data_IF_231417052879
#
_entry.id   IF_231417052879
#
_cell.length_a   1.000
_cell.length_b   1.000
_cell.length_c   1.000
_cell.angle_alpha   90.00
_cell.angle_beta   90.00
_cell.angle_gamma   90.00
#
_symmetry.space_group_name_H-M   'P 1'
#
loop_
_entity.id
_entity.type
_entity.pdbx_description
1 polymer ?
#
# COMPACT_ATOMS: atom_id res chain seq x y z
N UNK A 1 -29.71 31.60 28.87
CA UNK A 1 -30.03 30.49 27.88
C UNK A 1 -28.96 30.93 26.20
N UNK A 2 -28.22 30.46 26.66
CA UNK A 2 -27.10 30.52 25.14
C UNK A 2 -25.75 29.71 25.16
N UNK A 3 -25.15 29.36 26.32
CA UNK A 3 -23.78 28.44 26.37
C UNK A 3 -24.36 27.02 25.73
N UNK A 4 -25.10 26.07 25.53
CA UNK A 4 -25.61 25.12 25.17
C UNK A 4 -24.90 25.21 23.79
N UNK A 5 -26.50 26.16 23.03
CA UNK A 5 -26.25 25.75 21.69
C UNK A 5 -24.98 27.02 21.02
N UNK A 6 -24.05 27.68 21.94
CA UNK A 6 -22.42 27.65 21.56
C UNK A 6 -21.68 26.77 21.16
N UNK A 7 -21.73 25.97 22.23
CA UNK A 7 -21.06 24.05 22.86
C UNK A 7 -21.34 23.52 21.05
N UNK A 8 -23.06 23.36 21.12
CA UNK A 8 -23.43 22.66 19.98
C UNK A 8 -22.54 23.26 18.60
N UNK A 9 -22.54 24.32 18.40
CA UNK A 9 -22.14 24.98 17.45
C UNK A 9 -20.54 24.54 17.05
N UNK A 10 -19.86 24.65 18.31
CA UNK A 10 -18.64 24.78 18.03
C UNK A 10 -17.85 23.15 17.83
N UNK A 11 -18.85 22.16 18.10
CA UNK A 11 -18.48 20.52 18.27
C UNK A 11 -19.03 20.21 16.45
N UNK A 12 -20.41 21.22 15.81
CA UNK A 12 -20.60 20.95 14.73
C UNK A 12 -19.39 21.60 13.19
N UNK A 13 -19.18 22.78 13.97
CA UNK A 13 -17.68 23.13 13.10
C UNK A 13 -16.32 22.41 13.39
N UNK A 14 -15.99 21.76 14.47
CA UNK A 14 -14.99 21.24 14.76
C UNK A 14 -15.16 19.32 13.72
N UNK A 15 -16.33 18.63 13.77
CA UNK A 15 -16.66 17.60 13.57
C UNK A 15 -16.62 17.80 11.75
N UNK A 16 -16.80 19.24 11.25
CA UNK A 16 -17.60 19.52 9.74
C UNK A 16 -15.67 19.31 9.14
N UNK A 17 -14.43 19.80 10.19
CA UNK A 17 -13.59 20.83 9.71
C UNK A 17 -12.87 18.97 10.04
N UNK A 18 -12.83 18.04 10.75
CA UNK A 18 -12.35 16.76 10.90
C UNK A 18 -12.71 15.95 9.83
N UNK A 19 -13.61 15.88 8.94
CA UNK A 19 -14.35 15.18 7.90
C UNK A 19 -13.71 15.79 6.55
N UNK A 20 -13.38 17.83 6.74
CA UNK A 20 -12.48 17.48 5.40
C UNK A 20 -11.33 17.53 5.38
N UNK A 21 -10.81 17.18 6.97
CA UNK A 21 -9.33 17.02 7.02
C UNK A 21 -8.84 15.41 6.65
N UNK A 22 -9.68 14.30 6.46
CA UNK A 22 -9.93 13.21 6.59
C UNK A 22 -10.35 12.97 5.29
N UNK A 23 -10.78 13.52 4.57
CA UNK A 23 -11.41 13.50 3.07
C UNK A 23 -10.67 13.54 2.11
N UNK A 24 -9.39 12.53 1.81
CA UNK A 24 -8.92 12.97 0.90
C UNK A 24 -8.36 11.64 0.28
N UNK A 25 -8.94 11.33 -0.86
CA UNK A 25 -8.58 10.35 -2.05
C UNK A 25 -7.46 10.47 -2.20
N UNK A 26 -6.07 9.73 -2.28
CA UNK A 26 -4.74 10.19 -2.75
C UNK A 26 -4.61 8.78 -4.01
N UNK A 27 -4.79 10.04 -5.29
CA UNK A 27 -4.09 9.14 -6.76
C UNK A 27 -2.53 9.20 -6.31
N UNK A 28 -1.95 8.01 -6.03
CA UNK A 28 -0.93 7.77 -5.82
C UNK A 28 -0.12 7.33 -7.32
N UNK A 29 1.11 8.05 -7.56
CA UNK A 29 1.55 7.52 -8.88
C UNK A 29 1.68 6.03 -8.52
N UNK A 30 1.62 5.05 -9.72
CA UNK A 30 1.66 3.94 -9.51
C UNK A 30 3.38 4.20 -10.56
N UNK A 31 4.22 3.95 -10.09
CA UNK A 31 5.48 3.46 -10.20
C UNK A 31 5.81 2.20 -11.36
N UNK A 32 6.86 2.18 -12.03
CA UNK A 32 7.54 0.81 -12.46
C UNK A 32 8.22 0.44 -11.74
N UNK A 33 8.13 -1.53 -11.43
CA UNK A 33 8.74 -2.05 -10.49
C UNK A 33 10.41 -2.12 -10.55
N UNK A 34 10.99 -1.96 -11.85
CA UNK A 34 12.38 -1.82 -12.47
C UNK A 34 12.62 -0.11 -11.55
N UNK A 35 11.72 1.07 -11.74
CA UNK A 35 11.78 2.22 -10.96
C UNK A 35 12.18 2.10 -9.75
N UNK A 36 11.48 1.30 -8.44
CA UNK A 36 11.36 1.38 -7.42
C UNK A 36 11.80 0.32 -6.67
N UNK A 37 12.30 -0.94 -7.32
CA UNK A 37 12.14 -1.95 -6.95
C UNK A 37 13.93 -2.89 -7.80
N UNK A 38 14.45 -3.78 -7.04
CA UNK A 38 15.26 -4.81 -7.19
C UNK A 38 14.99 -6.22 -6.66
N UNK A 39 15.49 -7.24 -7.61
CA UNK A 39 14.74 -8.71 -7.28
C UNK A 39 15.79 -9.04 -6.27
N UNK A 40 15.58 -9.81 -4.96
CA UNK A 40 16.25 -10.06 -3.95
C UNK A 40 16.57 -11.31 -3.89
N UNK A 41 15.97 -12.36 -4.16
CA UNK A 41 15.89 -13.92 -4.43
C UNK A 41 14.87 -14.20 -4.89
N UNK A 42 15.35 -15.85 -5.57
CA UNK A 42 13.84 -16.59 -6.04
C UNK A 42 14.02 -16.93 -7.91
N UNK A 43 15.28 -16.67 -8.20
CA UNK A 43 15.60 -16.96 -9.26
C UNK A 43 14.50 -16.91 -10.42
N UNK A 44 13.72 -17.41 -11.20
CA UNK A 44 12.35 -17.30 -12.00
C UNK A 44 10.97 -16.98 -11.50
N UNK A 45 10.94 -17.11 -10.16
CA UNK A 45 9.92 -17.13 -9.39
C UNK A 45 9.65 -16.05 -8.77
N UNK A 46 9.91 -14.49 -9.57
CA UNK A 46 9.96 -13.36 -9.98
C UNK A 46 9.80 -12.64 -10.96
N UNK A 47 8.43 -12.36 -11.63
CA UNK A 47 8.34 -11.96 -13.10
C UNK A 47 7.39 -10.95 -13.62
N UNK A 48 8.17 -10.05 -13.74
CA UNK A 48 7.46 -8.86 -13.79
C UNK A 48 6.45 -8.69 -14.97
N UNK A 49 4.76 -7.92 -15.02
CA UNK A 49 4.26 -7.91 -16.27
C UNK A 49 5.06 -6.88 -17.28
N UNK A 50 3.88 -7.11 -18.31
CA UNK A 50 4.37 -6.62 -19.53
C UNK A 50 4.06 -4.66 -19.27
N UNK A 51 3.44 -4.35 -18.65
CA UNK A 51 3.25 -3.28 -17.97
C UNK A 51 4.02 -2.42 -16.74
N UNK A 52 5.01 -3.14 -16.37
CA UNK A 52 6.23 -2.96 -15.86
C UNK A 52 5.33 -2.56 -14.12
N UNK A 53 4.37 -2.41 -14.02
CA UNK A 53 3.75 -2.07 -12.68
C UNK A 53 3.12 -2.78 -12.02
N UNK A 54 3.18 -3.78 -12.42
CA UNK A 54 2.76 -5.28 -11.56
C UNK A 54 3.87 -6.23 -11.60
N UNK A 55 4.21 -7.12 -10.76
CA UNK A 55 5.06 -8.25 -10.55
C UNK A 55 4.08 -9.62 -9.90
N UNK A 56 4.57 -10.55 -10.49
CA UNK A 56 3.88 -12.02 -9.84
C UNK A 56 5.44 -12.44 -9.24
N UNK A 57 5.03 -13.18 -8.22
CA UNK A 57 5.14 -13.90 -7.63
C UNK A 57 5.00 -15.51 -7.14
N UNK A 58 5.98 -16.29 -7.27
CA UNK A 58 5.20 -17.54 -6.96
C UNK A 58 6.61 -18.24 -6.16
N UNK A 59 6.08 -19.22 -5.62
CA UNK A 59 6.49 -19.96 -4.77
C UNK A 59 6.78 -21.68 -5.44
N UNK A 60 7.69 -22.00 -5.15
CA UNK A 60 7.73 -23.72 -5.75
C UNK A 60 8.41 -24.36 -4.51
N UNK A 61 8.84 -25.54 -4.93
CA UNK A 61 9.10 -26.65 -3.47
C UNK A 61 10.85 -26.54 -3.25
N UNK A 62 11.33 -25.36 -4.15
CA UNK A 62 12.65 -25.46 -4.00
C UNK A 62 12.89 -23.85 -3.48
N UNK A 63 11.96 -22.85 -3.62
CA UNK A 63 12.42 -22.02 -3.51
C UNK A 63 11.33 -20.82 -3.57
N UNK A 64 10.95 -20.04 -2.98
CA UNK A 64 9.94 -18.56 -2.60
C UNK A 64 10.60 -17.25 -3.86
N UNK A 65 10.21 -16.24 -3.51
CA UNK A 65 10.62 -14.86 -4.30
C UNK A 65 10.54 -14.36 -3.06
N UNK A 66 11.44 -12.95 -3.58
CA UNK A 66 11.76 -11.44 -2.67
C UNK A 66 12.17 -10.08 -3.44
N UNK A 67 11.70 -8.98 -3.39
CA UNK A 67 12.37 -7.92 -3.77
C UNK A 67 12.57 -7.13 -2.56
N UNK A 68 13.37 -5.72 -3.30
CA UNK A 68 13.17 -4.80 -2.07
C UNK A 68 13.92 -3.07 -2.82
N UNK A 69 13.22 -2.72 -2.03
CA UNK A 69 13.81 -1.22 -2.75
C UNK A 69 15.07 -0.45 -3.07
N UNK A 70 15.05 0.30 -4.37
CA UNK A 70 16.58 0.67 -4.51
C UNK A 70 17.15 1.88 -3.46
N UNK A 71 16.28 2.13 -3.09
CA UNK A 71 16.70 3.04 -1.49
C UNK A 71 15.77 2.62 -0.59
N UNK A 72 17.02 3.80 0.41
CA UNK A 72 16.45 3.46 1.85
C UNK A 72 16.49 4.62 2.13
N UNK A 73 14.89 4.40 3.09
CA UNK A 73 13.89 5.31 3.73
C UNK A 73 14.01 5.40 5.06
N UNK A 74 13.80 6.48 5.03
CA UNK A 74 13.78 6.78 6.88
C UNK A 74 12.31 7.16 7.83
N UNK A 75 11.35 7.42 6.77
CA UNK A 75 10.01 7.80 6.95
C UNK A 75 9.78 7.73 5.08
N UNK A 76 8.20 7.16 5.25
CA UNK A 76 7.75 7.46 4.21
C UNK A 76 6.41 6.64 4.38
N UNK A 77 5.30 7.12 3.37
CA UNK A 77 4.20 6.23 2.76
C UNK A 77 4.34 5.34 1.70
N UNK A 78 4.26 3.97 1.98
CA UNK A 78 4.29 2.76 0.91
C UNK A 78 3.07 2.48 0.34
N UNK A 79 2.69 1.98 -0.46
CA UNK A 79 1.74 1.56 -0.75
C UNK A 79 1.57 0.81 -2.40
N UNK A 80 1.09 -0.69 -1.66
CA UNK A 80 0.37 -1.46 -3.02
C UNK A 80 -0.26 -2.51 -3.65
N UNK A 81 -0.81 -2.80 -4.49
CA UNK A 81 -2.22 -3.09 -4.59
C UNK A 81 -1.68 -5.01 -4.45
N UNK A 82 -2.20 -6.20 -3.58
CA UNK A 82 -1.89 -7.38 -3.49
C UNK A 82 -2.55 -8.16 -3.98
N UNK A 83 -2.60 -8.99 -5.18
CA UNK A 83 -3.74 -10.32 -5.05
C UNK A 83 -2.98 -10.97 -4.79
N UNK A 84 -4.13 -11.83 -3.68
CA UNK A 84 -3.43 -13.60 -3.19
C UNK A 84 -4.10 -14.24 -3.87
N UNK A 85 -3.27 -15.70 -4.22
CA UNK A 85 -4.02 -16.40 -4.70
C UNK A 85 -5.23 -16.65 -3.83
N UNK A 86 -6.11 -17.64 -5.10
CA UNK A 86 -7.31 -17.93 -4.33
C UNK A 86 -6.92 -19.59 -3.24
N UNK A 87 -6.35 -19.99 -3.61
CA UNK A 87 -6.04 -21.77 -3.25
C UNK A 87 -5.40 -21.38 -1.64
N UNK A 88 -5.22 -22.15 -0.84
CA UNK A 88 -4.83 -22.60 0.62
C UNK A 88 -3.42 -22.43 0.34
N UNK A 89 -3.16 -21.10 1.21
CA UNK A 89 -1.80 -20.92 1.22
C UNK A 89 -1.28 -20.96 3.01
N UNK A 90 -1.94 -21.71 3.62
CA UNK A 90 -2.07 -22.15 5.06
C UNK A 90 -0.56 -22.50 5.70
N UNK A 91 0.29 -22.23 4.72
CA UNK A 91 1.84 -22.59 5.42
C UNK A 91 3.04 -21.92 4.52
N UNK A 92 2.47 -21.00 3.93
CA UNK A 92 2.93 -19.39 3.17
C UNK A 92 3.86 -18.59 4.03
N UNK A 93 4.10 -18.68 5.21
CA UNK A 93 5.03 -17.42 5.51
C UNK A 93 6.62 -17.36 5.31
#
# INVERSE_FOLDING_TARGET
MGGFEFHLGFLLIFSLFLVLAFGSSRNLPIISFEEGYTHLFGDNNLVAHRDGKSVHLTLDEHTGSGFVSHDLYLHGYFSASIKLPADYAAELW
#
